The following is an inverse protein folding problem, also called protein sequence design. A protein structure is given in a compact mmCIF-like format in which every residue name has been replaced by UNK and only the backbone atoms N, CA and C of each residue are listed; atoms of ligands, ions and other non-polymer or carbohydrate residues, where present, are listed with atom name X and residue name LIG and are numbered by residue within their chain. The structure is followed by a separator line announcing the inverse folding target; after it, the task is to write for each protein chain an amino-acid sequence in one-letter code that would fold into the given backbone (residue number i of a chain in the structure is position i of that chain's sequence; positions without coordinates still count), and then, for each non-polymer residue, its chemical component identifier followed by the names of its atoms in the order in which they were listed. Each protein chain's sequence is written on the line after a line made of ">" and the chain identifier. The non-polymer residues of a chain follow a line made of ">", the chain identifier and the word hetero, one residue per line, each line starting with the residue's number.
data_IF_335253611649
#
_entry.id   IF_335253611649
#
_cell.length_a   1.000
_cell.length_b   1.000
_cell.length_c   1.000
_cell.angle_alpha   90.00
_cell.angle_beta   90.00
_cell.angle_gamma   90.00
#
_symmetry.space_group_name_H-M   'P 1'
#
loop_
_entity.id
_entity.type
_entity.pdbx_description
1 polymer ?
#
# COMPACT_ATOMS: atom_id res chain seq x y z
N UNK A 1 17.51 -0.22 -20.87
CA UNK A 1 17.34 0.82 -19.80
C UNK A 1 15.51 0.66 -19.65
N UNK A 2 15.33 0.53 -18.56
CA UNK A 2 13.82 0.30 -18.90
C UNK A 2 12.70 2.13 -19.00
N UNK A 3 11.53 2.13 -20.09
CA UNK A 3 11.27 2.99 -19.77
C UNK A 3 10.75 3.87 -18.09
N UNK A 4 10.34 4.93 -17.70
CA UNK A 4 10.41 5.31 -16.61
C UNK A 4 8.61 4.89 -16.55
N UNK A 5 8.51 4.58 -15.36
CA UNK A 5 7.43 4.12 -14.97
C UNK A 5 6.76 5.40 -15.06
N UNK A 6 5.27 5.53 -15.22
CA UNK A 6 4.59 6.86 -14.57
C UNK A 6 3.68 6.28 -13.09
N UNK A 7 3.57 7.33 -12.37
CA UNK A 7 3.30 7.47 -10.97
C UNK A 7 1.84 8.41 -10.60
N UNK A 8 1.93 8.81 -11.88
CA UNK A 8 0.73 9.72 -11.73
C UNK A 8 -0.76 9.00 -12.43
N UNK A 9 -0.48 7.97 -12.79
CA UNK A 9 -1.97 6.70 -13.23
C UNK A 9 -1.43 5.38 -12.43
N UNK A 10 -2.95 5.24 -11.88
CA UNK A 10 -2.87 3.62 -11.43
C UNK A 10 -2.07 2.85 -12.58
N UNK A 11 -1.64 2.04 -11.96
CA UNK A 11 -0.75 0.34 -12.62
C UNK A 11 -0.85 -0.10 -11.93
N UNK A 12 -0.51 -1.99 -11.99
CA UNK A 12 0.14 -3.06 -11.03
C UNK A 12 0.37 -4.14 -12.07
N UNK A 13 1.45 -4.56 -11.64
CA UNK A 13 1.90 -5.87 -12.35
C UNK A 13 1.25 -7.09 -12.24
N UNK A 14 0.84 -6.63 -10.79
CA UNK A 14 -0.61 -7.63 -10.38
C UNK A 14 -1.43 -7.13 -9.57
N UNK A 15 -2.47 -6.91 -10.68
CA UNK A 15 -3.47 -6.46 -9.50
C UNK A 15 -4.76 -7.34 -9.31
N UNK A 16 -4.68 -8.56 -9.29
CA UNK A 16 -5.71 -9.40 -8.42
C UNK A 16 -4.88 -10.13 -7.33
N UNK A 17 -4.78 -10.19 -6.01
CA UNK A 17 -4.03 -10.81 -4.84
C UNK A 17 -4.81 -12.21 -4.50
N UNK A 18 -5.96 -12.50 -5.31
CA UNK A 18 -6.79 -13.22 -4.98
C UNK A 18 -6.55 -14.49 -4.82
N UNK A 19 -4.87 -14.65 -6.06
CA UNK A 19 -4.10 -16.48 -5.29
C UNK A 19 -3.45 -15.69 -4.67
N UNK A 20 -2.90 -15.08 -3.92
CA UNK A 20 -1.78 -14.61 -3.29
C UNK A 20 -1.45 -15.70 -2.06
N UNK A 21 -0.78 -16.38 -1.66
CA UNK A 21 -0.55 -17.52 -0.78
C UNK A 21 0.07 -16.99 0.93
N UNK A 22 1.01 -15.90 0.24
CA UNK A 22 1.50 -15.05 1.38
C UNK A 22 1.37 -14.24 1.21
N UNK A 23 0.94 -13.21 2.71
CA UNK A 23 0.86 -11.67 2.55
C UNK A 23 2.42 -11.00 2.19
N UNK A 24 2.24 -10.41 1.36
CA UNK A 24 3.60 -9.56 0.83
C UNK A 24 3.46 -8.42 2.08
N UNK A 25 4.82 -8.37 2.85
CA UNK A 25 5.10 -7.34 3.67
C UNK A 25 5.75 -5.79 3.18
N UNK A 26 4.94 -5.08 3.21
CA UNK A 26 5.10 -3.54 2.59
C UNK A 26 5.42 -2.36 3.99
N UNK A 27 6.66 -2.47 4.23
CA UNK A 27 7.87 -1.14 4.95
C UNK A 27 7.70 0.18 3.98
N UNK A 28 7.09 1.09 4.99
CA UNK A 28 6.16 2.18 4.28
C UNK A 28 7.37 3.33 4.46
N UNK A 29 7.85 3.96 3.37
CA UNK A 29 8.36 5.22 3.23
C UNK A 29 8.10 6.34 2.92
N UNK A 30 8.30 7.25 3.67
CA UNK A 30 7.28 8.42 3.59
C UNK A 30 8.15 9.48 2.83
N UNK A 31 8.31 10.00 1.45
CA UNK A 31 9.04 11.23 0.90
C UNK A 31 8.18 12.97 1.03
N UNK A 32 9.11 13.59 0.27
CA UNK A 32 8.46 15.01 0.42
C UNK A 32 8.27 14.69 -1.22
N UNK A 33 7.38 15.88 -1.55
CA UNK A 33 6.90 16.51 -2.78
C UNK A 33 8.46 16.53 -3.80
N UNK A 34 7.97 15.92 -5.10
CA UNK A 34 8.66 15.54 -6.42
C UNK A 34 9.75 14.58 -5.84
N UNK A 35 10.04 13.57 -4.49
CA UNK A 35 11.18 12.96 -4.29
C UNK A 35 10.80 11.62 -4.85
N UNK A 36 9.48 11.28 -5.45
CA UNK A 36 8.89 9.48 -5.65
C UNK A 36 9.89 8.93 -6.75
N UNK A 37 10.07 9.37 -7.49
CA UNK A 37 11.03 8.68 -8.97
C UNK A 37 12.26 8.88 -8.71
N UNK A 38 12.80 9.40 -7.79
CA UNK A 38 14.01 8.92 -7.21
C UNK A 38 14.29 7.99 -6.01
N UNK A 39 13.47 8.23 -5.17
CA UNK A 39 13.32 7.25 -4.03
C UNK A 39 13.12 5.92 -4.43
N UNK A 40 12.27 5.64 -5.69
CA UNK A 40 12.03 4.79 -6.29
C UNK A 40 13.06 4.21 -6.97
N UNK A 41 13.92 4.98 -7.85
CA UNK A 41 14.98 4.58 -8.16
C UNK A 41 16.11 3.99 -7.44
N UNK A 42 16.09 4.31 -6.47
CA UNK A 42 17.13 3.58 -5.51
C UNK A 42 16.39 2.34 -4.76
N UNK A 43 15.41 1.87 -4.29
CA UNK A 43 14.73 1.03 -4.04
C UNK A 43 14.67 0.01 -5.00
N UNK A 44 14.77 0.50 -6.42
CA UNK A 44 15.00 -0.52 -7.29
C UNK A 44 16.58 -0.93 -7.34
N UNK A 45 17.32 -0.13 -7.72
CA UNK A 45 18.65 -0.42 -7.36
C UNK A 45 18.68 -1.15 -5.81
N UNK A 46 18.23 -1.04 -5.33
CA UNK A 46 19.24 -1.50 -3.79
C UNK A 46 18.54 -3.24 -4.13
N UNK A 47 17.24 -3.45 -4.55
CA UNK A 47 16.89 -4.98 -4.24
C UNK A 47 17.12 -5.89 -5.38
N UNK A 48 17.33 -5.14 -6.65
CA UNK A 48 17.66 -5.76 -8.07
C UNK A 48 16.11 -6.24 -8.70
N UNK A 49 15.47 -5.40 -8.21
CA UNK A 49 13.66 -5.57 -8.93
C UNK A 49 12.99 -4.16 -9.59
N UNK A 50 12.21 -4.10 -10.15
CA UNK A 50 11.48 -2.88 -10.93
C UNK A 50 10.57 -2.79 -9.91
N UNK A 51 9.84 -1.39 -9.95
CA UNK A 51 8.25 -0.91 -9.07
C UNK A 51 7.56 -2.14 -10.14
N UNK A 52 6.53 -2.09 -9.35
CA UNK A 52 5.72 -3.52 -9.76
C UNK A 52 4.25 -2.79 -9.63
N UNK A 53 4.04 -1.83 -8.86
CA UNK A 53 2.85 -0.99 -8.99
C UNK A 53 2.92 0.57 -8.82
N UNK A 54 2.14 1.63 -8.65
CA UNK A 54 1.92 2.69 -8.72
C UNK A 54 0.85 3.54 -8.83
N UNK A 55 0.49 4.35 -8.23
CA UNK A 55 -1.10 5.56 -8.48
C UNK A 55 -0.64 6.88 -7.40
N UNK A 56 -1.74 7.81 -7.62
CA UNK A 56 -2.08 8.70 -7.39
C UNK A 56 -3.56 8.09 -6.34
N UNK A 57 -2.91 9.40 -5.55
CA UNK A 57 -3.98 9.15 -4.43
C UNK A 57 -4.93 10.79 -4.17
N UNK A 58 -5.17 11.14 -4.86
CA UNK A 58 -5.57 12.97 -4.96
C UNK A 58 -6.41 13.31 -3.82
N UNK A 59 -7.52 12.11 -3.35
CA UNK A 59 -8.00 12.42 -2.21
C UNK A 59 -7.52 13.27 -0.76
N UNK A 60 -6.11 12.34 -0.50
CA UNK A 60 -5.22 12.08 0.54
C UNK A 60 -3.97 13.22 0.00
N UNK A 61 -3.96 13.76 -1.51
CA UNK A 61 -2.88 14.28 -1.69
C UNK A 61 -1.64 13.86 -1.85
N UNK A 62 -1.70 12.40 -2.12
CA UNK A 62 -0.34 11.62 -2.38
C UNK A 62 -0.38 10.52 -3.19
N UNK A 63 0.93 10.73 -3.69
CA UNK A 63 1.85 9.75 -4.64
C UNK A 63 1.69 8.23 -4.16
N UNK A 64 1.84 7.16 -5.06
CA UNK A 64 2.62 6.02 -4.39
C UNK A 64 3.09 5.18 -5.23
N UNK A 65 4.02 4.58 -5.02
CA UNK A 65 5.09 3.37 -5.30
C UNK A 65 5.44 2.14 -4.64
N UNK A 66 5.00 0.83 -5.44
CA UNK A 66 4.99 -0.64 -4.36
C UNK A 66 6.48 -1.04 -5.65
N UNK A 67 7.39 -0.81 -4.85
CA UNK A 67 8.83 -1.24 -5.11
C UNK A 67 9.42 -2.96 -4.51
N UNK A 68 9.37 -3.93 -4.41
CA UNK A 68 9.88 -5.16 -3.53
C UNK A 68 9.33 -5.13 -2.35
N UNK A 69 10.01 -4.97 -1.16
CA UNK A 69 9.34 -5.09 0.10
C UNK A 69 8.94 -3.60 0.43
N UNK A 70 8.50 -2.40 0.05
CA UNK A 70 8.37 -1.45 0.17
C UNK A 70 7.09 -0.59 -1.03
N UNK A 71 6.57 -0.09 0.00
CA UNK A 71 5.76 1.19 0.14
C UNK A 71 5.90 2.34 0.35
N UNK A 72 6.50 3.37 -1.12
CA UNK A 72 6.99 4.65 -1.20
C UNK A 72 5.60 5.66 -1.13
N UNK A 73 5.69 6.84 -0.23
CA UNK A 73 4.17 7.41 -0.31
C UNK A 73 4.78 8.79 -0.36
N UNK A 74 4.52 9.84 -1.18
CA UNK A 74 4.66 11.01 -1.42
C UNK A 74 4.01 11.93 -0.70
N UNK A 75 4.45 12.94 -0.83
CA UNK A 75 2.69 14.45 -0.08
C UNK A 75 4.08 15.08 1.03
N UNK A 76 2.92 16.20 0.90
CA UNK A 76 2.94 17.23 1.98
C UNK A 76 3.94 16.91 3.65
N UNK A 77 4.18 17.75 4.84
CA UNK A 77 4.38 16.63 6.04
C UNK A 77 2.91 16.81 6.37
N UNK A 78 2.02 17.72 6.06
CA UNK A 78 0.49 17.56 6.46
C UNK A 78 -0.15 16.64 5.80
N UNK A 79 -0.27 16.11 4.58
CA UNK A 79 -0.77 14.91 4.02
C UNK A 79 -0.01 13.78 4.28
N UNK A 80 0.72 13.97 4.52
CA UNK A 80 1.70 12.20 5.67
C UNK A 80 1.21 12.10 6.84
N UNK A 81 0.99 13.29 7.25
CA UNK A 81 0.89 12.72 9.01
C UNK A 81 0.25 11.64 9.42
N UNK A 82 -1.42 11.58 8.95
CA UNK A 82 -2.11 10.63 8.89
C UNK A 82 -1.84 9.38 8.88
N UNK A 83 -1.01 9.01 8.21
CA UNK A 83 -0.48 7.97 7.53
C UNK A 83 1.02 7.40 8.18
N UNK A 84 1.64 8.53 9.05
CA UNK A 84 3.20 7.92 9.62
C UNK A 84 2.90 7.14 10.46
N UNK A 85 1.45 6.94 11.32
CA UNK A 85 1.59 6.14 12.49
C UNK A 85 1.27 4.45 12.46
N UNK A 86 1.11 4.53 10.94
CA UNK A 86 0.90 3.02 10.44
C UNK A 86 2.56 2.47 10.49
N UNK A 87 2.63 1.36 11.12
CA UNK A 87 3.75 0.29 11.08
C UNK A 87 4.21 -0.21 9.34
N UNK A 88 3.32 -1.07 9.16
CA UNK A 88 3.39 -1.31 7.60
C UNK A 88 2.43 -2.04 7.17
N UNK A 89 2.14 -2.22 6.02
CA UNK A 89 1.30 -2.36 5.20
C UNK A 89 1.15 -3.91 4.38
N UNK A 90 0.13 -4.81 5.12
CA UNK A 90 0.03 -6.26 4.62
C UNK A 90 -0.72 -6.11 3.51
N UNK A 91 -0.32 -6.74 1.97
CA UNK A 91 -1.15 -6.98 1.05
C UNK A 91 -1.37 -8.06 0.72
N UNK A 92 -2.48 -8.67 0.96
CA UNK A 92 -3.09 -10.22 1.31
C UNK A 92 -4.13 -10.73 -0.03
N UNK A 93 -4.28 -11.48 -0.01
CA UNK A 93 -5.56 -11.99 -0.72
C UNK A 93 -6.74 -11.53 -0.41
N UNK A 94 -7.35 -11.64 0.75
CA UNK A 94 -8.48 -11.42 1.42
C UNK A 94 -8.70 -10.59 2.53
N UNK A 95 -9.24 -9.24 2.53
CA UNK A 95 -9.10 -8.83 4.10
C UNK A 95 -10.10 -9.09 5.17
N UNK A 96 -11.33 -9.73 4.23
CA UNK A 96 -12.16 -9.82 5.23
C UNK A 96 -11.91 -11.08 6.68
N UNK A 97 -11.17 -11.89 6.25
CA UNK A 97 -10.44 -13.11 6.99
C UNK A 97 -9.79 -12.99 8.54
N UNK A 98 -9.23 -11.60 8.05
CA UNK A 98 -8.10 -10.77 8.62
C UNK A 98 -8.94 -10.04 9.84
N UNK A 99 -9.94 -9.23 9.28
CA UNK A 99 -10.37 -8.42 9.92
C UNK A 99 -11.52 -9.01 10.95
N UNK A 100 -12.18 -10.49 10.70
CA UNK A 100 -12.85 -11.40 11.40
C UNK A 100 -12.10 -11.42 12.59
N UNK A 101 -10.61 -12.27 12.34
CA UNK A 101 -9.57 -12.83 13.12
C UNK A 101 -9.49 -11.69 14.35
N UNK A 102 -9.02 -10.41 13.60
CA UNK A 102 -8.86 -8.97 14.33
C UNK A 102 -9.90 -9.07 15.48
N UNK A 103 -10.90 -8.33 15.18
CA UNK A 103 -12.44 -8.49 15.70
C UNK A 103 -12.29 -9.62 17.06
N UNK A 104 -12.04 -10.79 16.91
CA UNK A 104 -12.30 -11.54 17.49
C UNK A 104 -11.14 -11.71 18.35
N UNK A 105 -10.03 -11.03 18.36
CA UNK A 105 -9.42 -10.96 19.11
C UNK A 105 -9.10 -9.71 20.12
N UNK A 106 -9.75 -9.02 19.66
CA UNK A 106 -10.11 -7.44 20.63
C UNK A 106 -9.25 -6.31 20.18
N UNK A 107 -8.43 -6.64 18.64
CA UNK A 107 -7.53 -5.40 18.02
C UNK A 107 -8.68 -4.29 17.90
N UNK A 108 -8.51 -3.16 18.19
CA UNK A 108 -8.95 -2.03 17.70
C UNK A 108 -9.28 -1.79 16.28
N UNK A 109 -10.30 -1.62 15.50
CA UNK A 109 -10.16 -1.01 14.13
C UNK A 109 -9.75 0.69 13.97
N UNK A 110 -9.15 1.27 13.58
CA UNK A 110 -9.35 2.49 13.39
C UNK A 110 -9.54 3.37 12.25
N UNK A 111 -9.52 2.56 10.89
CA UNK A 111 -9.86 2.57 10.11
C UNK A 111 -10.68 1.65 9.88
N UNK A 112 -11.92 1.78 9.43
CA UNK A 112 -12.76 0.81 9.14
C UNK A 112 -12.84 0.15 7.63
N UNK A 113 -12.84 -1.11 7.58
CA UNK A 113 -12.95 -1.64 6.22
C UNK A 113 -13.81 -1.13 5.12
N UNK A 114 -13.29 -0.53 3.74
CA UNK A 114 -14.01 0.29 2.93
C UNK A 114 -13.37 -0.34 1.68
N UNK A 115 -15.09 -0.92 0.91
CA UNK A 115 -14.13 -1.55 0.07
C UNK A 115 -14.01 0.00 -0.86
N UNK A 116 -13.55 -0.22 -2.46
CA UNK A 116 -13.25 0.76 -3.27
C UNK A 116 -12.68 0.20 -4.69
N UNK A 117 -13.24 0.97 -5.93
CA UNK A 117 -12.83 0.18 -7.12
C UNK A 117 -11.77 -0.92 -7.32
N UNK A 118 -10.49 -0.84 -6.67
CA UNK A 118 -9.18 -1.30 -6.82
C UNK A 118 -8.99 -2.22 -6.08
N UNK A 119 -9.71 -2.57 -4.89
CA UNK A 119 -9.91 -3.52 -3.66
C UNK A 119 -10.44 -3.53 -2.83
N UNK A 120 -10.24 -3.66 -1.28
CA UNK A 120 -10.76 -3.05 -0.11
C UNK A 120 -9.44 -2.98 0.87
N UNK A 121 -9.44 -2.02 1.53
CA UNK A 121 -8.20 -1.65 3.00
C UNK A 121 -9.20 -1.49 4.37
N UNK A 122 -8.15 -1.83 5.42
CA UNK A 122 -8.53 -1.90 6.93
C UNK A 122 -7.61 -1.45 7.75
N UNK A 123 -7.45 -0.82 8.63
CA UNK A 123 -6.37 -0.35 9.28
C UNK A 123 -6.64 -1.39 10.98
N UNK A 124 -6.11 -1.83 11.93
CA UNK A 124 -6.24 -2.32 12.95
C UNK A 124 -4.68 -2.06 14.07
N UNK A 125 -5.33 -1.61 15.34
CA UNK A 125 -3.84 -1.62 16.51
C UNK A 125 -4.44 -2.87 16.36
N UNK A 126 -3.10 -4.20 16.55
CA UNK A 126 -3.50 -5.21 17.40
C UNK A 126 -3.32 -5.69 18.86
N UNK A 127 -3.76 -6.08 19.50
CA UNK A 127 -3.41 -6.27 20.86
C UNK A 127 -2.23 -6.26 21.88
N UNK A 128 -0.92 -5.90 20.77
CA UNK A 128 0.69 -5.58 21.23
C UNK A 128 0.66 -4.01 21.38
N UNK A 129 -0.34 -3.55 20.57
CA UNK A 129 -0.33 -2.20 19.83
C UNK A 129 0.31 -1.45 18.42
N UNK A 130 0.90 -2.95 17.65
CA UNK A 130 1.08 -2.32 16.16
C UNK A 130 0.11 -2.12 15.98
N UNK A 131 0.47 -1.04 14.91
CA UNK A 131 -0.45 -0.55 13.80
C UNK A 131 -0.22 -0.81 12.02
N UNK A 132 -0.96 -1.51 11.63
CA UNK A 132 -1.02 -2.62 10.38
C UNK A 132 -2.10 -2.30 9.85
N UNK A 133 -1.72 -2.11 8.36
CA UNK A 133 -3.03 -1.85 7.32
C UNK A 133 -3.03 -2.91 6.45
N UNK A 134 -4.30 -3.54 6.50
CA UNK A 134 -4.26 -5.01 5.28
C UNK A 134 -5.17 -4.18 4.39
N UNK A 135 -4.39 -4.82 3.23
CA UNK A 135 -5.13 -4.38 2.01
C UNK A 135 -4.95 -5.71 0.67
N UNK A 136 -5.98 -6.08 0.12
CA UNK A 136 -5.97 -6.46 -1.14
C UNK A 136 -6.08 -5.92 -2.14
N UNK A 137 -6.18 -6.19 -3.53
CA UNK A 137 -6.49 -5.97 -4.40
C UNK A 137 -7.07 -6.83 -5.36
N UNK A 138 -8.26 -6.24 -6.31
CA UNK A 138 -8.93 -6.70 -7.32
C UNK A 138 -8.89 -5.52 -8.49
N UNK A 139 -8.89 -6.23 -9.65
CA UNK A 139 -9.32 -5.42 -10.89
C UNK A 139 -9.51 -4.39 -11.01
N UNK A 140 -9.68 -2.98 -11.39
CA UNK A 140 -10.90 -1.99 -11.63
C UNK A 140 -11.49 -2.42 -12.70
N UNK A 141 -12.87 -1.58 -12.69
CA UNK A 141 -13.74 -1.92 -13.97
C UNK A 141 -13.14 -1.84 -15.25
N UNK A 142 -11.89 -1.20 -15.63
CA UNK A 142 -11.22 -1.31 -16.52
C UNK A 142 -10.05 -2.45 -16.83
N UNK A 143 -10.07 -3.49 -15.68
CA UNK A 143 -8.98 -4.60 -15.76
C UNK A 143 -7.55 -4.04 -15.31
N UNK A 144 -7.48 -2.90 -14.59
CA UNK A 144 -6.11 -2.74 -13.91
C UNK A 144 -5.96 -2.89 -12.42
#
# INVERSE_FOLDING_TARGET
>A
MTEPRDFDHLWRDRNDTSQQRVPRVLIRVFVGPGELERSVRFYEDLQGVTADGGFPFPEAGLRLAMVGAFLLIEGTPEALAPFTSTTGTLLVDDVQPYYDKLVAAGAKIIFPLQVVPTGAAFNAVHPDGTVVEYVHHRPDPQGR
#
